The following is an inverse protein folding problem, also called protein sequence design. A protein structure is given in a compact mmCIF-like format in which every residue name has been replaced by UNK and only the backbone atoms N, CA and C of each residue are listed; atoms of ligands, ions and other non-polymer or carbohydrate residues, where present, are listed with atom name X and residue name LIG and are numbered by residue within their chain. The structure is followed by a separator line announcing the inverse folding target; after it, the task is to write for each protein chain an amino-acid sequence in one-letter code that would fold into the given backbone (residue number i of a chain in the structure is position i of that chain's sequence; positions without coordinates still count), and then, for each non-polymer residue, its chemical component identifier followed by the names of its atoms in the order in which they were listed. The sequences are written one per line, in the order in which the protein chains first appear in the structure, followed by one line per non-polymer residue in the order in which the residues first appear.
data_IF_597644932025
#
_entry.id   IF_597644932025
#
_cell.length_a   1.000
_cell.length_b   1.000
_cell.length_c   1.000
_cell.angle_alpha   90.00
_cell.angle_beta   90.00
_cell.angle_gamma   90.00
#
_symmetry.space_group_name_H-M   'P 1'
#
loop_
_entity.id
_entity.type
_entity.pdbx_description
1 polymer ?
#
# COMPACT_ATOMS: atom_id res chain seq x y z
N UNK A 1 4.75 3.11 17.29
CA UNK A 1 4.94 3.27 15.95
C UNK A 1 3.90 3.17 14.87
N UNK A 2 3.95 4.24 13.30
CA UNK A 2 3.09 3.69 12.49
C UNK A 2 3.83 2.45 11.73
N UNK A 3 3.12 1.80 11.53
CA UNK A 3 2.97 0.43 10.21
C UNK A 3 2.91 1.19 9.13
N UNK A 4 3.33 0.28 8.20
CA UNK A 4 3.55 0.35 6.99
C UNK A 4 1.99 -0.18 6.31
N UNK A 5 0.49 -0.43 6.86
CA UNK A 5 -0.25 -0.74 6.17
C UNK A 5 -1.17 0.62 6.82
N UNK A 6 -0.67 0.73 8.31
CA UNK A 6 -1.39 1.96 8.36
C UNK A 6 -0.99 3.58 8.21
N UNK A 7 0.17 3.58 7.32
CA UNK A 7 0.79 4.76 6.94
C UNK A 7 0.09 4.59 5.26
N UNK A 8 0.10 3.55 4.55
CA UNK A 8 -0.61 4.16 3.16
C UNK A 8 -2.01 4.02 3.61
N UNK A 9 -2.74 3.47 4.36
CA UNK A 9 -4.64 3.84 4.42
C UNK A 9 -4.50 5.24 4.73
N UNK A 10 -3.48 5.89 5.80
CA UNK A 10 -3.78 7.11 5.96
C UNK A 10 -3.15 8.21 5.01
N UNK A 11 -2.06 7.95 4.09
CA UNK A 11 -1.99 8.67 2.66
C UNK A 11 -2.87 8.11 1.72
N UNK A 12 -3.50 6.98 2.01
CA UNK A 12 -4.77 7.44 0.71
C UNK A 12 -5.60 7.65 1.03
N UNK A 13 -6.57 7.50 2.26
CA UNK A 13 -7.45 8.77 2.82
C UNK A 13 -7.46 10.23 2.62
N UNK A 14 -6.16 10.13 2.95
CA UNK A 14 -5.99 11.81 3.10
C UNK A 14 -6.14 12.79 1.45
N UNK A 15 -5.97 11.96 0.85
CA UNK A 15 -5.96 12.05 -0.73
C UNK A 15 -7.17 11.91 -1.59
N UNK A 16 -8.20 11.23 -0.75
CA UNK A 16 -9.69 10.94 -1.03
C UNK A 16 -9.43 9.72 -2.18
N UNK A 17 -8.35 8.46 -2.57
CA UNK A 17 -8.52 7.71 -3.39
C UNK A 17 -9.02 6.35 -2.95
N UNK A 18 -9.83 5.64 -3.70
CA UNK A 18 -10.58 4.70 -3.23
C UNK A 18 -9.45 3.25 -3.66
N UNK A 19 -9.89 2.23 -3.22
CA UNK A 19 -9.00 1.08 -3.54
C UNK A 19 -9.21 0.62 -5.08
N UNK A 20 -10.40 1.04 -5.78
CA UNK A 20 -10.47 0.37 -7.03
C UNK A 20 -9.86 1.69 -7.97
N UNK A 21 -9.92 2.82 -7.35
CA UNK A 21 -8.70 4.16 -8.41
C UNK A 21 -7.36 3.71 -7.90
N UNK A 22 -7.17 2.97 -6.88
CA UNK A 22 -5.56 2.61 -6.71
C UNK A 22 -5.34 1.31 -7.29
N UNK A 23 -5.96 0.35 -7.12
CA UNK A 23 -6.04 -0.77 -8.18
C UNK A 23 -5.88 -0.35 -9.73
N UNK A 24 -6.86 0.63 -10.57
CA UNK A 24 -6.12 0.84 -12.22
C UNK A 24 -4.95 1.29 -12.08
N UNK A 25 -4.78 2.05 -11.16
CA UNK A 25 -3.22 2.96 -11.38
C UNK A 25 -2.11 1.61 -10.65
N UNK A 26 -2.22 1.15 -10.04
CA UNK A 26 -1.03 0.66 -10.12
C UNK A 26 -1.17 -1.17 -10.50
N UNK A 27 -2.20 -1.51 -10.73
CA UNK A 27 -2.46 -2.53 -11.09
C UNK A 27 -2.42 -4.12 -10.09
N UNK A 28 -2.52 -3.49 -8.78
CA UNK A 28 -2.56 -4.42 -7.58
C UNK A 28 -3.87 -4.72 -7.58
N UNK A 29 -4.04 -5.80 -7.06
CA UNK A 29 -5.75 -5.83 -6.93
C UNK A 29 -6.10 -5.31 -5.57
N UNK A 30 -6.92 -5.22 -5.37
CA UNK A 30 -7.62 -4.44 -4.38
C UNK A 30 -8.06 -4.89 -3.24
N UNK A 31 -7.94 -6.64 -3.38
CA UNK A 31 -7.97 -6.77 -1.83
C UNK A 31 -6.74 -7.02 -1.56
N UNK A 32 -5.24 -7.33 -2.30
CA UNK A 32 -4.00 -7.27 -1.75
C UNK A 32 -3.74 -5.58 -0.96
N UNK A 33 -4.60 -4.83 -1.74
CA UNK A 33 -4.22 -2.93 -1.28
C UNK A 33 -4.66 -2.95 0.31
N UNK A 34 -5.91 -3.62 0.57
CA UNK A 34 -6.67 -3.55 1.49
C UNK A 34 -5.88 -5.05 2.56
N UNK A 35 -5.58 -5.66 2.03
CA UNK A 35 -4.90 -6.61 2.79
C UNK A 35 -3.05 -5.82 3.30
N UNK A 36 -2.78 -5.28 2.83
CA UNK A 36 -1.76 -4.37 3.03
C UNK A 36 -2.02 -3.48 4.15
N UNK A 37 -2.80 -2.66 3.73
CA UNK A 37 -3.47 -1.66 4.26
C UNK A 37 -3.61 -2.63 6.24
N UNK A 38 -4.46 -3.23 5.85
CA UNK A 38 -5.37 -4.01 6.98
C UNK A 38 -3.98 -5.00 7.68
N UNK A 39 -2.65 -5.17 7.38
CA UNK A 39 -1.49 -5.88 7.64
C UNK A 39 -1.76 -7.41 8.03
N UNK A 40 -3.08 -7.96 6.39
CA UNK A 40 -3.37 -8.95 6.92
C UNK A 40 -2.07 -10.06 6.22
N UNK A 41 -1.22 -10.03 6.82
CA UNK A 41 0.04 -10.96 5.90
C UNK A 41 -0.49 -12.37 5.68
N UNK A 42 -1.15 -13.12 5.94
CA UNK A 42 -1.66 -14.52 5.57
C UNK A 42 -2.47 -14.24 4.10
N UNK A 43 -3.22 -12.77 4.00
CA UNK A 43 -3.93 -13.14 2.75
C UNK A 43 -2.80 -12.49 1.56
N UNK A 44 -1.59 -12.30 1.95
CA UNK A 44 -0.77 -11.75 1.06
C UNK A 44 0.18 -12.37 0.48
N UNK A 45 0.98 -11.80 -1.16
CA UNK A 45 1.87 -12.64 -1.73
C UNK A 45 3.34 -13.33 -0.62
N UNK A 46 4.39 -13.54 -1.66
CA UNK A 46 5.52 -13.77 -1.01
C UNK A 46 5.88 -12.50 -0.36
N UNK A 47 6.80 -11.94 0.23
CA UNK A 47 7.62 -11.29 0.93
C UNK A 47 8.41 -10.18 -0.28
N UNK A 48 8.99 -11.08 -1.37
CA UNK A 48 9.47 -9.74 -2.37
C UNK A 48 8.64 -9.33 -3.36
N UNK A 49 7.38 -10.26 -3.47
CA UNK A 49 6.19 -9.53 -4.33
C UNK A 49 5.03 -8.21 -3.42
N UNK A 50 5.12 -8.34 -1.95
CA UNK A 50 4.64 -7.34 -0.97
C UNK A 50 5.38 -6.20 -0.75
N UNK A 51 6.73 -6.27 -1.15
CA UNK A 51 7.64 -5.19 -1.26
C UNK A 51 7.62 -4.55 -1.92
N UNK A 52 7.54 -4.96 -3.63
CA UNK A 52 7.08 -4.49 -4.99
C UNK A 52 5.70 -3.77 -4.79
N UNK A 53 4.64 -3.97 -4.13
CA UNK A 53 3.26 -3.85 -3.52
C UNK A 53 3.82 -2.49 -3.12
N UNK A 54 4.29 -2.30 -1.87
CA UNK A 54 4.50 -0.99 -1.14
C UNK A 54 4.85 -0.26 -1.58
N UNK A 55 6.00 -0.43 -2.59
CA UNK A 55 7.14 0.59 -3.51
C UNK A 55 6.03 1.19 -4.39
N UNK A 56 5.17 0.52 -5.01
CA UNK A 56 3.97 0.87 -6.09
C UNK A 56 3.17 1.57 -5.70
N UNK A 57 2.70 1.35 -4.39
CA UNK A 57 1.24 2.14 -3.80
C UNK A 57 1.96 3.42 -3.63
N UNK A 58 2.82 3.28 -2.77
CA UNK A 58 3.70 4.90 -1.87
C UNK A 58 4.28 5.43 -3.27
N UNK A 59 4.79 5.11 -4.55
CA UNK A 59 4.64 5.76 -5.31
C UNK A 59 3.48 6.64 -6.33
N UNK A 60 2.78 5.58 -6.18
CA UNK A 60 1.33 6.00 -6.99
C UNK A 60 0.88 7.21 -6.40
N UNK A 61 0.55 6.93 -4.29
CA UNK A 61 0.32 8.14 -3.79
C UNK A 61 1.07 9.29 -3.48
N UNK A 62 2.45 9.36 -4.34
CA UNK A 62 3.45 10.63 -4.13
C UNK A 62 4.07 10.57 -3.23
N UNK A 63 3.75 9.69 -2.37
CA UNK A 63 4.74 9.36 -0.90
C UNK A 63 6.19 8.65 -1.00
N UNK A 64 7.27 9.39 -0.67
CA UNK A 64 8.79 9.05 -0.81
C UNK A 64 9.15 7.47 0.08
N UNK A 65 8.98 6.36 -0.40
CA UNK A 65 9.27 5.22 0.57
C UNK A 65 10.69 5.53 1.05
N UNK A 66 11.66 6.33 0.63
CA UNK A 66 12.88 6.64 1.44
C UNK A 66 12.72 6.86 2.84
N UNK A 67 11.22 7.71 3.13
CA UNK A 67 10.88 7.91 4.70
C UNK A 67 10.59 7.15 5.35
N UNK A 68 10.02 5.78 5.01
CA UNK A 68 9.42 4.79 5.70
C UNK A 68 10.05 3.20 6.09
N UNK A 69 11.89 3.41 6.05
CA UNK A 69 12.65 2.81 6.70
C UNK A 69 14.15 3.66 7.23
N UNK A 70 13.76 3.28 8.75
CA UNK A 70 14.75 4.24 9.84
C UNK A 70 14.22 2.74 10.71
#
# INVERSE_FOLDING_TARGET
MITIGRFLNTERVSRKISFEALERKTKIKKEFIEALEKEDWGSLPEFPVVLGFVKNIARTLGVDTNRAVS
#
